data_IF_563410083420
#
_entry.id   IF_563410083420
#
_cell.length_a   1.000
_cell.length_b   1.000
_cell.length_c   1.000
_cell.angle_alpha   90.00
_cell.angle_beta   90.00
_cell.angle_gamma   90.00
#
_symmetry.space_group_name_H-M   'P 1'
#
loop_
_entity.id
_entity.type
_entity.pdbx_description
1 polymer ?
#
# COMPACT_ATOMS: atom_id res chain seq x y z
N UNK A 1 46.84 4.44 -12.42
CA UNK A 1 46.33 5.51 -12.34
C UNK A 1 45.05 5.44 -13.04
N UNK A 2 44.19 5.13 -12.52
CA UNK A 2 42.92 5.28 -12.73
C UNK A 2 42.01 5.39 -11.76
N UNK A 3 40.99 6.91 -11.51
CA UNK A 3 40.98 6.84 -10.23
C UNK A 3 39.21 6.21 -10.62
N UNK A 4 38.83 5.76 -9.09
CA UNK A 4 37.50 5.17 -9.50
C UNK A 4 36.74 6.14 -8.56
N UNK A 5 35.83 6.48 -9.36
CA UNK A 5 34.57 7.57 -8.50
C UNK A 5 33.84 6.56 -8.07
N UNK A 6 34.16 6.54 -6.49
CA UNK A 6 32.88 5.97 -5.83
C UNK A 6 31.76 7.15 -5.39
N UNK A 7 30.23 7.15 -6.05
CA UNK A 7 29.44 8.04 -5.46
C UNK A 7 28.83 7.58 -4.18
N UNK A 8 28.78 7.44 -3.21
CA UNK A 8 28.14 7.37 -1.80
C UNK A 8 26.52 7.99 -2.63
N UNK A 9 25.52 7.87 -2.62
CA UNK A 9 24.25 8.52 -2.60
C UNK A 9 24.00 8.55 -0.68
N UNK A 10 24.08 9.44 0.02
CA UNK A 10 23.34 9.78 0.99
C UNK A 10 22.30 9.36 0.99
N UNK A 11 21.50 8.05 1.50
CA UNK A 11 20.41 7.87 1.79
C UNK A 11 19.73 8.72 3.11
N UNK A 12 19.16 9.70 2.91
CA UNK A 12 18.64 10.80 4.11
C UNK A 12 17.29 10.04 4.65
N UNK A 13 17.44 10.11 6.50
CA UNK A 13 16.43 9.15 7.02
C UNK A 13 15.46 10.25 6.98
N UNK A 14 14.07 9.70 6.98
CA UNK A 14 12.71 10.02 7.58
C UNK A 14 12.04 8.92 8.62
N UNK A 15 11.80 8.98 9.54
CA UNK A 15 10.89 8.49 10.68
C UNK A 15 9.96 9.05 11.07
N UNK A 16 8.98 8.22 11.65
CA UNK A 16 8.29 8.00 12.96
C UNK A 16 8.94 8.98 14.16
N UNK A 17 7.87 9.83 14.54
CA UNK A 17 8.26 10.33 16.07
C UNK A 17 8.78 8.91 17.14
N UNK A 18 10.10 8.81 17.19
CA UNK A 18 10.43 8.25 18.38
C UNK A 18 10.29 8.42 19.48
N UNK A 19 9.46 7.91 20.01
CA UNK A 19 8.96 7.97 21.73
C UNK A 19 9.93 8.12 23.08
N UNK A 20 10.85 8.26 22.48
CA UNK A 20 12.26 8.58 23.41
C UNK A 20 13.31 9.40 23.26
N UNK A 21 12.98 10.81 22.97
CA UNK A 21 14.00 11.70 23.56
C UNK A 21 13.12 13.29 23.77
N UNK A 22 12.17 13.02 25.03
CA UNK A 22 11.18 13.21 25.57
C UNK A 22 11.66 13.56 27.25
N UNK A 23 13.00 14.98 27.78
CA UNK A 23 13.16 15.04 28.94
C UNK A 23 14.55 15.47 29.12
N UNK A 24 14.40 16.86 29.45
CA UNK A 24 14.51 17.80 30.63
C UNK A 24 15.74 19.49 29.93
N UNK A 25 14.69 20.44 29.89
CA UNK A 25 14.74 21.67 30.56
C UNK A 25 13.71 22.07 31.30
N UNK A 26 15.17 22.69 32.69
CA UNK A 26 14.59 23.53 33.38
C UNK A 26 14.56 24.71 33.40
N UNK A 27 13.45 25.16 33.73
CA UNK A 27 12.92 26.98 34.20
C UNK A 27 12.14 27.67 33.38
N UNK A 28 11.02 27.50 33.66
CA UNK A 28 10.02 28.85 33.52
C UNK A 28 10.30 29.39 31.93
N UNK A 29 9.85 28.25 30.83
CA UNK A 29 9.33 28.90 29.63
C UNK A 29 8.77 27.94 29.12
N UNK A 30 7.67 28.30 28.47
CA UNK A 30 6.53 26.92 27.88
C UNK A 30 7.88 26.40 27.05
N UNK A 31 7.83 25.22 27.16
CA UNK A 31 8.77 23.83 27.05
C UNK A 31 7.41 23.27 25.22
N UNK A 32 8.34 24.43 24.27
CA UNK A 32 7.69 23.52 23.10
C UNK A 32 8.79 22.38 22.70
N UNK A 33 8.44 21.25 21.98
CA UNK A 33 8.56 20.24 21.10
C UNK A 33 8.59 20.00 20.31
N UNK A 34 9.02 20.35 19.33
CA UNK A 34 8.90 20.28 17.73
C UNK A 34 8.68 18.33 18.00
N UNK A 35 7.76 17.42 17.91
CA UNK A 35 7.69 16.40 17.67
C UNK A 35 8.04 15.20 16.12
N UNK A 36 7.87 16.69 15.10
CA UNK A 36 7.86 15.59 14.11
C UNK A 36 7.88 16.95 12.84
N UNK A 37 8.91 16.93 11.88
CA UNK A 37 8.71 17.09 10.17
C UNK A 37 8.06 15.73 9.62
N UNK A 38 7.09 16.34 8.68
CA UNK A 38 6.26 14.93 7.89
C UNK A 38 7.29 15.09 6.44
N UNK A 39 6.98 13.73 5.55
CA UNK A 39 7.76 14.01 4.25
C UNK A 39 6.79 14.97 3.55
N UNK A 40 7.27 15.25 2.34
CA UNK A 40 6.87 16.19 1.59
C UNK A 40 6.07 15.54 0.51
N UNK A 41 4.33 15.55 0.26
CA UNK A 41 3.50 15.15 -0.33
C UNK A 41 3.19 15.93 -1.82
N UNK A 42 3.29 16.04 -3.12
CA UNK A 42 2.58 16.08 -4.40
C UNK A 42 1.50 16.31 -4.06
N UNK A 43 0.61 17.47 -4.13
CA UNK A 43 -0.53 17.34 -3.99
C UNK A 43 -0.88 18.66 -5.61
N UNK A 44 -2.02 18.01 -6.13
CA UNK A 44 -2.47 19.47 -6.89
C UNK A 44 -4.08 19.33 -6.62
N UNK A 45 -4.28 20.86 -6.29
CA UNK A 45 -5.55 21.77 -5.65
C UNK A 45 -6.42 21.69 -6.56
N UNK A 46 -7.34 21.33 -6.68
CA UNK A 46 -8.74 22.18 -7.36
C UNK A 46 -8.88 23.51 -8.01
N UNK A 47 -8.97 23.94 -9.32
CA UNK A 47 -9.56 25.05 -9.48
C UNK A 47 -10.59 26.01 -8.71
N UNK A 48 -11.31 24.74 -8.32
CA UNK A 48 -12.68 25.30 -7.07
C UNK A 48 -12.03 26.14 -5.89
N UNK A 49 -12.61 26.84 -5.28
CA UNK A 49 -12.09 28.08 -3.94
C UNK A 49 -11.87 26.93 -2.42
N UNK A 50 -12.06 25.46 -3.09
CA UNK A 50 -11.94 24.59 -1.55
C UNK A 50 -10.59 24.72 -1.00
N UNK A 51 -10.45 25.13 0.21
CA UNK A 51 -9.07 24.95 0.43
C UNK A 51 -8.77 23.53 1.35
N UNK A 52 -7.41 23.11 1.12
CA UNK A 52 -6.79 21.75 1.66
C UNK A 52 -7.29 22.09 3.08
N UNK A 53 -7.65 20.91 3.81
CA UNK A 53 -8.39 20.64 4.79
C UNK A 53 -7.23 19.63 5.54
N UNK A 54 -6.86 19.88 7.20
CA UNK A 54 -6.29 19.19 7.74
C UNK A 54 -6.82 18.65 8.66
N UNK A 55 -7.47 17.39 8.51
CA UNK A 55 -7.92 16.17 9.76
C UNK A 55 -7.15 15.65 11.05
N UNK A 56 -7.67 16.20 11.85
CA UNK A 56 -6.57 15.82 13.10
C UNK A 56 -6.99 14.77 14.37
N UNK A 57 -6.38 13.73 14.62
CA UNK A 57 -6.63 12.98 16.48
C UNK A 57 -5.81 13.68 17.17
N UNK A 58 -6.24 14.18 18.25
CA UNK A 58 -5.05 14.45 19.10
C UNK A 58 -5.99 14.32 20.60
N UNK A 59 -4.68 14.83 21.67
CA UNK A 59 -5.93 14.56 22.96
C UNK A 59 -4.79 15.79 23.59
N UNK A 60 -5.58 17.10 23.92
CA UNK A 60 -5.31 18.28 24.46
C UNK A 60 -5.04 18.45 25.84
N UNK A 61 -4.85 17.64 27.01
CA UNK A 61 -5.12 17.78 28.31
C UNK A 61 -5.05 19.11 29.14
N UNK A 62 -6.13 19.98 29.78
CA UNK A 62 -6.29 21.56 30.77
C UNK A 62 -4.04 21.62 30.41
N UNK A 63 -4.46 23.46 29.93
CA UNK A 63 -2.90 24.06 30.40
C UNK A 63 -1.96 23.08 29.04
N UNK A 64 -2.32 22.28 28.09
CA UNK A 64 -1.32 22.08 26.95
C UNK A 64 -1.76 22.48 25.55
N UNK A 65 -1.25 22.63 24.62
CA UNK A 65 -1.34 23.42 22.93
C UNK A 65 -0.60 22.09 21.96
N UNK A 66 -1.52 22.21 20.75
CA UNK A 66 -1.06 21.75 20.05
C UNK A 66 -1.03 22.88 18.98
N UNK A 67 0.00 22.79 17.85
CA UNK A 67 0.55 23.77 16.97
C UNK A 67 0.71 23.03 15.67
N UNK A 68 -0.16 23.30 14.80
CA UNK A 68 0.58 22.56 13.65
C UNK A 68 0.55 23.59 12.48
N UNK A 69 1.84 23.55 11.78
CA UNK A 69 2.08 24.74 10.61
C UNK A 69 2.30 23.49 9.43
N UNK A 70 1.69 24.03 8.41
CA UNK A 70 1.58 23.24 7.03
C UNK A 70 2.21 24.47 6.36
N UNK A 71 3.24 23.78 5.26
CA UNK A 71 4.18 24.79 4.19
C UNK A 71 4.04 24.00 3.07
N UNK A 72 4.21 25.40 1.95
CA UNK A 72 3.60 25.05 0.77
C UNK A 72 5.35 25.07 -0.29
N UNK A 73 5.99 24.36 -0.67
CA UNK A 73 6.88 24.66 -1.40
C UNK A 73 7.08 24.29 -2.98
N UNK A 74 7.74 25.03 -3.98
CA UNK A 74 7.84 24.97 -5.20
C UNK A 74 8.10 23.28 -5.63
N UNK A 75 9.11 22.71 -5.10
CA UNK A 75 9.48 21.25 -5.24
C UNK A 75 9.95 20.38 -3.60
N UNK A 76 10.18 19.00 -3.69
CA UNK A 76 10.67 17.90 -3.07
C UNK A 76 11.92 18.52 -2.52
N UNK A 77 12.82 18.90 -2.50
CA UNK A 77 14.12 19.18 -1.74
C UNK A 77 13.59 20.60 -0.69
N UNK A 78 12.75 21.09 -0.18
CA UNK A 78 12.26 22.38 0.12
C UNK A 78 12.69 23.47 0.02
N UNK A 79 12.20 23.68 -1.63
CA UNK A 79 12.56 24.58 -2.62
C UNK A 79 12.16 25.92 -1.77
N UNK A 80 11.46 27.38 -2.90
CA UNK A 80 11.03 27.91 -2.36
C UNK A 80 9.78 27.73 -1.68
N UNK A 81 9.67 28.52 -0.40
CA UNK A 81 8.18 28.63 0.03
C UNK A 81 7.66 29.52 -0.19
N UNK A 82 6.36 28.69 -0.73
CA UNK A 82 5.17 29.41 -1.30
C UNK A 82 4.65 30.13 -0.58
N UNK A 83 3.64 29.14 0.16
CA UNK A 83 2.54 30.02 1.44
C UNK A 83 2.83 29.08 2.98
N UNK A 84 2.53 29.44 3.68
CA UNK A 84 2.17 29.11 4.80
C UNK A 84 1.16 29.15 5.80
N UNK A 85 0.19 27.76 6.25
CA UNK A 85 -0.73 28.34 7.32
C UNK A 85 -0.19 27.89 8.79
N UNK A 86 -1.08 28.32 9.67
CA UNK A 86 -0.86 27.75 11.21
C UNK A 86 -2.43 27.40 12.05
N UNK A 87 -2.59 26.81 12.38
CA UNK A 87 -3.96 26.17 13.16
C UNK A 87 -3.26 25.46 14.75
N UNK A 88 -4.24 25.81 15.59
CA UNK A 88 -4.19 25.50 16.83
C UNK A 88 -5.70 24.29 16.99
N UNK A 89 -4.40 23.17 17.64
CA UNK A 89 -4.97 21.51 17.40
C UNK A 89 -5.87 21.78 18.96
N UNK A 90 -7.54 21.33 18.86
CA UNK A 90 -8.20 21.16 19.80
C UNK A 90 -8.36 19.84 20.17
N UNK A 91 -9.12 19.28 21.17
CA UNK A 91 -9.31 18.01 21.86
C UNK A 91 -10.24 17.27 21.03
N UNK A 92 -9.55 16.01 20.87
CA UNK A 92 -10.60 15.09 20.06
C UNK A 92 -9.97 15.25 18.50
N UNK A 93 -11.08 14.55 17.80
CA UNK A 93 -10.87 15.06 16.02
C UNK A 93 -11.55 15.88 15.71
N UNK A 94 -10.78 16.82 15.05
CA UNK A 94 -11.15 18.01 13.90
C UNK A 94 -10.73 18.50 12.67
N UNK A 95 -11.48 19.08 11.90
CA UNK A 95 -11.12 19.88 11.11
C UNK A 95 -10.80 20.93 10.67
N UNK A 96 -9.74 21.24 9.55
CA UNK A 96 -9.05 22.88 9.79
C UNK A 96 -9.17 22.95 8.23
N UNK A 97 -9.38 24.06 7.83
CA UNK A 97 -9.59 24.50 6.82
C UNK A 97 -8.53 25.48 6.41
N UNK A 98 -6.95 25.35 5.95
CA UNK A 98 -5.64 25.69 5.56
C UNK A 98 -5.89 26.99 4.24
N UNK A 99 -7.14 28.28 4.88
CA UNK A 99 -6.72 29.18 4.33
C UNK A 99 -6.10 30.19 3.33
N UNK A 100 -4.59 29.93 4.08
CA UNK A 100 -3.45 30.22 3.67
C UNK A 100 -2.61 29.32 2.85
N UNK A 101 -3.04 27.94 2.49
CA UNK A 101 -2.61 27.27 1.61
C UNK A 101 -3.31 27.25 0.38
N UNK A 102 -2.41 27.29 -0.85
CA UNK A 102 -3.19 28.03 -2.14
C UNK A 102 -3.26 26.34 -3.24
N UNK A 103 -3.13 26.27 -3.17
CA UNK A 103 -2.98 24.67 -3.71
C UNK A 103 -2.94 24.29 -5.17
N UNK A 104 -1.75 25.23 -6.03
CA UNK A 104 -1.65 25.02 -7.24
C UNK A 104 -1.15 23.81 -7.32
N UNK A 105 -1.21 23.79 -9.06
CA UNK A 105 -0.20 22.45 -9.66
C UNK A 105 1.25 22.58 -9.53
N UNK A 106 1.83 21.45 -8.67
CA UNK A 106 3.06 20.95 -8.76
C UNK A 106 3.82 21.10 -7.13
N UNK A 107 2.87 21.75 -6.39
CA UNK A 107 3.42 21.82 -5.12
C UNK A 107 3.63 20.41 -3.77
N UNK A 108 4.47 20.67 -3.06
CA UNK A 108 5.40 19.73 -1.96
C UNK A 108 4.41 20.77 -0.51
N UNK A 109 4.09 19.46 -0.09
CA UNK A 109 3.89 20.28 1.75
C UNK A 109 4.21 19.37 2.36
N UNK A 110 5.28 20.55 3.45
CA UNK A 110 5.93 19.78 4.70
C UNK A 110 4.97 20.40 5.92
N UNK A 111 4.80 19.66 6.84
CA UNK A 111 4.39 20.06 8.37
C UNK A 111 5.01 19.95 9.62
N UNK A 112 4.82 20.62 10.40
CA UNK A 112 5.08 20.67 11.24
C UNK A 112 4.44 21.04 12.33
N UNK A 113 4.05 19.75 13.54
CA UNK A 113 3.80 19.39 14.92
C UNK A 113 4.69 20.68 16.21
N UNK A 114 4.01 21.32 16.70
CA UNK A 114 4.57 21.44 17.69
C UNK A 114 3.75 21.04 19.10
N UNK A 115 4.50 20.36 19.97
CA UNK A 115 3.18 20.31 21.31
C UNK A 115 3.79 21.14 22.74
N UNK A 116 3.07 21.69 22.84
CA UNK A 116 3.47 22.69 24.47
C UNK A 116 2.65 22.22 25.63
N UNK A 117 3.28 22.27 26.63
CA UNK A 117 3.12 22.21 27.80
C UNK A 117 3.23 23.41 29.04
N UNK A 118 2.59 24.22 29.22
CA UNK A 118 2.78 25.56 30.30
C UNK A 118 2.73 25.16 31.85
N UNK A 119 2.98 23.82 32.46
CA UNK A 119 2.96 22.90 33.42
C UNK A 119 4.24 22.07 33.78
N UNK A 120 4.57 21.67 32.78
CA UNK A 120 5.77 20.38 32.21
C UNK A 120 5.12 19.15 33.04
N UNK A 121 3.99 19.09 33.83
CA UNK A 121 3.35 17.96 34.23
C UNK A 121 2.56 16.98 33.39
N UNK A 122 1.69 17.75 32.14
CA UNK A 122 0.70 16.83 31.45
C UNK A 122 1.21 16.70 30.36
N UNK A 123 1.67 15.67 28.96
CA UNK A 123 1.81 16.34 27.84
C UNK A 123 0.68 15.89 26.64
N UNK A 124 0.77 16.64 26.14
CA UNK A 124 -0.65 16.26 24.83
C UNK A 124 -0.32 15.09 24.51
N UNK A 125 -0.90 14.66 23.58
CA UNK A 125 -0.90 13.34 22.44
C UNK A 125 -1.17 13.74 21.50
N UNK A 126 -0.46 13.66 20.46
CA UNK A 126 -1.04 13.87 19.24
C UNK A 126 -1.14 12.75 18.28
N UNK A 127 -2.10 11.62 17.65
CA UNK A 127 -1.83 10.22 17.34
C UNK A 127 -1.81 10.46 15.81
N UNK A 128 -2.43 11.14 15.15
CA UNK A 128 -2.48 11.32 13.31
C UNK A 128 -2.88 12.79 12.54
N UNK A 129 -2.12 13.03 11.58
CA UNK A 129 -2.47 14.67 11.09
C UNK A 129 -2.91 13.96 9.53
N UNK A 130 -4.29 14.04 8.84
CA UNK A 130 -3.99 13.87 7.54
C UNK A 130 -4.42 15.42 6.33
N UNK A 131 -3.94 15.34 5.77
CA UNK A 131 -4.24 16.31 4.95
C UNK A 131 -5.06 16.12 3.60
N UNK A 132 -5.82 16.25 3.51
CA UNK A 132 -6.65 16.66 2.41
C UNK A 132 -7.03 17.44 1.82
N UNK A 133 -6.62 17.20 0.00
CA UNK A 133 -6.48 17.99 -0.91
C UNK A 133 -7.86 17.79 -2.15
N UNK A 134 -8.44 18.49 -2.61
CA UNK A 134 -9.20 17.96 -3.57
C UNK A 134 -8.76 18.26 -4.81
N UNK A 135 -9.33 16.55 -5.14
CA UNK A 135 -8.90 16.77 -7.28
C UNK A 135 -9.52 17.56 -7.95
N UNK A 136 -8.91 17.90 -8.85
CA UNK A 136 -9.25 18.98 -9.95
C UNK A 136 -8.67 18.28 -11.54
N UNK A 137 -9.84 17.35 -12.16
CA UNK A 137 -9.30 16.54 -12.96
C UNK A 137 -8.30 17.09 -14.02
N UNK A 138 -8.45 18.50 -14.61
CA UNK A 138 -7.52 18.81 -14.93
C UNK A 138 -6.06 18.88 -14.70
N UNK A 139 -5.58 19.26 -13.52
CA UNK A 139 -4.24 18.93 -13.13
C UNK A 139 -3.48 18.06 -13.00
N UNK A 140 -4.51 16.12 -13.46
CA UNK A 140 -3.76 15.03 -13.56
C UNK A 140 -3.17 15.08 -15.01
N UNK A 141 -1.93 13.65 -14.51
CA UNK A 141 -1.32 14.04 -16.22
C UNK A 141 -2.69 13.07 -16.57
N UNK A 142 -2.68 12.41 -17.88
CA UNK A 142 -3.51 11.73 -18.64
C UNK A 142 -2.54 10.70 -20.18
N UNK A 143 -1.90 9.93 -19.82
CA UNK A 143 -1.03 9.21 -20.76
C UNK A 143 -1.29 8.05 -21.39
N UNK A 144 -1.90 7.90 -22.53
CA UNK A 144 -2.17 6.50 -23.74
C UNK A 144 -0.70 5.75 -23.35
N UNK A 145 -0.58 4.91 -23.28
CA UNK A 145 0.42 4.08 -23.16
C UNK A 145 -0.04 3.06 -24.43
N UNK A 146 1.73 2.41 -24.93
CA UNK A 146 0.52 1.65 -26.50
C UNK A 146 1.07 0.23 -25.98
N UNK A 147 0.00 -0.57 -26.27
CA UNK A 147 -0.52 -1.99 -26.34
C UNK A 147 -0.15 -2.43 -26.78
N UNK A 148 1.10 -2.38 -27.81
CA UNK A 148 1.92 -3.08 -28.78
C UNK A 148 2.64 -3.96 -28.18
N UNK A 149 2.95 -3.78 -26.72
CA UNK A 149 4.22 -4.13 -25.83
C UNK A 149 3.08 -5.70 -24.46
N UNK A 150 1.70 -5.27 -24.82
CA UNK A 150 0.75 -6.30 -24.09
C UNK A 150 -0.39 -7.12 -24.74
N UNK A 151 0.61 -8.17 -24.89
CA UNK A 151 -0.24 -9.60 -25.91
C UNK A 151 -1.06 -9.92 -24.74
N UNK A 152 -1.60 -10.07 -23.92
CA UNK A 152 -2.69 -10.42 -23.08
C UNK A 152 -3.89 -9.47 -22.89
N UNK A 153 -3.84 -8.00 -23.55
CA UNK A 153 -4.18 -7.18 -23.43
C UNK A 153 -5.95 -7.17 -24.42
N UNK A 154 -7.15 -7.30 -24.18
CA UNK A 154 -8.17 -7.36 -25.75
C UNK A 154 -8.03 -6.25 -26.32
N UNK A 155 -8.81 -6.37 -27.59
CA UNK A 155 -8.09 -5.87 -28.29
C UNK A 155 -8.85 -4.67 -29.33
N UNK A 156 -9.88 -4.97 -27.86
CA UNK A 156 -10.96 -3.17 -27.98
C UNK A 156 -10.71 -2.42 -26.47
N UNK A 157 -9.58 -3.12 -25.64
CA UNK A 157 -9.07 -2.53 -24.50
C UNK A 157 -8.20 -1.50 -24.60
N UNK A 158 -8.15 -0.83 -23.93
CA UNK A 158 -6.76 0.12 -23.75
C UNK A 158 -6.32 0.95 -22.26
N UNK A 159 -5.13 1.15 -22.25
CA UNK A 159 -4.05 0.56 -21.41
C UNK A 159 -3.58 2.29 -20.93
N UNK A 160 -4.16 2.89 -20.35
CA UNK A 160 -3.67 4.49 -19.56
C UNK A 160 -2.93 4.59 -18.71
N UNK A 161 -2.43 5.70 -18.08
CA UNK A 161 -2.42 6.34 -17.17
C UNK A 161 -3.14 7.29 -16.51
N UNK A 162 -4.38 7.45 -16.71
CA UNK A 162 -5.43 8.83 -15.94
C UNK A 162 -4.63 8.77 -14.45
N UNK A 163 -3.76 9.83 -13.83
CA UNK A 163 -3.87 9.54 -13.00
C UNK A 163 -4.89 10.39 -11.49
N UNK A 164 -5.86 11.30 -12.16
CA UNK A 164 -7.30 11.65 -12.00
C UNK A 164 -7.99 10.03 -11.63
N UNK A 165 -8.55 9.12 -12.32
CA UNK A 165 -9.12 8.38 -12.00
C UNK A 165 -8.38 7.14 -11.15
N UNK A 166 -6.87 7.41 -11.62
CA UNK A 166 -6.08 6.18 -10.23
C UNK A 166 -6.26 7.37 -8.72
N UNK A 167 -5.92 8.13 -8.74
CA UNK A 167 -6.17 9.03 -7.40
C UNK A 167 -7.44 9.22 -6.39
N UNK A 168 -8.63 8.78 -7.61
CA UNK A 168 -10.15 8.72 -6.93
C UNK A 168 -10.59 6.99 -6.70
N UNK A 169 -9.95 6.61 -7.08
CA UNK A 169 -10.25 4.90 -6.71
C UNK A 169 -9.05 4.05 -6.23
N UNK A 170 -7.95 5.39 -5.49
CA UNK A 170 -6.74 4.40 -5.25
C UNK A 170 -7.14 3.88 -3.74
N UNK A 171 -6.43 2.63 -3.54
CA UNK A 171 -6.83 2.41 -1.89
C UNK A 171 -5.90 2.70 -1.19
N UNK A 172 -6.46 2.63 0.14
CA UNK A 172 -5.60 3.03 1.66
C UNK A 172 -4.65 1.78 2.13
N UNK A 173 -3.32 2.13 2.31
CA UNK A 173 -2.51 1.08 2.35
C UNK A 173 -2.24 1.54 4.01
N UNK A 174 -2.73 0.50 4.94
CA UNK A 174 -1.97 0.59 6.02
C UNK A 174 -0.98 -0.84 6.37
N UNK A 175 0.25 -0.35 6.62
CA UNK A 175 1.42 -1.11 6.94
C UNK A 175 2.32 -0.41 8.03
N UNK A 176 2.97 -1.57 8.72
CA UNK A 176 4.00 -0.82 9.56
C UNK A 176 5.22 0.16 9.03
N UNK A 177 5.96 0.87 9.66
CA UNK A 177 7.01 2.17 9.15
C UNK A 177 8.06 1.14 8.41
N UNK A 178 9.06 0.50 8.78
CA UNK A 178 10.09 -0.39 8.33
C UNK A 178 9.38 -0.93 6.73
N UNK A 179 8.30 -1.20 6.65
CA UNK A 179 7.67 -1.64 5.37
C UNK A 179 7.40 -0.73 4.14
N UNK A 180 6.65 0.29 5.15
CA UNK A 180 6.51 1.86 4.47
C UNK A 180 7.81 2.42 3.52
N UNK A 181 8.83 2.44 4.71
CA UNK A 181 10.30 3.10 4.23
C UNK A 181 10.79 1.94 3.60
N UNK A 182 10.56 0.34 2.74
CA UNK A 182 10.94 0.00 1.80
C UNK A 182 10.26 -0.28 0.64
N UNK A 183 9.41 0.39 0.56
CA UNK A 183 7.85 0.67 -0.64
C UNK A 183 8.23 1.24 -1.18
N UNK A 184 8.34 1.40 -2.75
CA UNK A 184 8.49 2.32 -3.94
C UNK A 184 7.01 2.73 -4.22
N UNK A 185 6.11 2.31 -3.38
CA UNK A 185 4.28 2.87 -3.66
C UNK A 185 3.67 2.06 -4.90
N UNK A 186 2.56 2.30 -5.77
CA UNK A 186 1.77 1.68 -6.58
C UNK A 186 2.31 2.04 -7.68
N UNK A 187 2.44 0.80 -8.75
CA UNK A 187 2.99 1.38 -9.73
C UNK A 187 1.07 0.85 -10.42
N UNK A 188 0.83 2.08 -11.21
CA UNK A 188 -0.80 1.77 -11.66
C UNK A 188 -1.18 2.01 -13.20
N UNK A 189 -1.92 1.56 -13.84
CA UNK A 189 -3.10 1.96 -14.86
C UNK A 189 -4.61 1.82 -15.18
N UNK A 190 -4.71 2.60 -15.52
CA UNK A 190 -6.65 2.21 -15.79
C UNK A 190 -6.48 1.22 -17.46
N UNK A 191 -7.20 0.44 -17.13
CA UNK A 191 -7.94 -0.66 -18.25
C UNK A 191 -9.47 0.00 -18.76
N UNK A 192 -9.33 0.17 -19.82
CA UNK A 192 -10.81 1.01 -20.46
C UNK A 192 -11.41 -0.06 -21.60
N UNK A 193 -12.72 0.00 -21.90
CA UNK A 193 -12.90 -1.11 -22.88
C UNK A 193 -14.10 -0.92 -23.30
N UNK A 194 -14.77 -0.43 -24.48
CA UNK A 194 -15.80 -0.30 -25.74
C UNK A 194 -16.97 -0.88 -24.97
N UNK A 195 -16.36 -2.51 -24.99
CA UNK A 195 -17.03 -3.99 -24.89
C UNK A 195 -17.59 -4.53 -23.06
N UNK A 196 -17.06 -3.67 -22.48
CA UNK A 196 -17.22 -4.31 -20.89
C UNK A 196 -17.67 -2.51 -20.00
N UNK A 197 -18.93 -3.38 -19.28
CA UNK A 197 -19.51 -1.85 -18.60
C UNK A 197 -18.76 -1.46 -17.19
N UNK A 198 -17.29 -1.40 -17.01
CA UNK A 198 -16.72 -1.14 -16.26
C UNK A 198 -15.64 -0.95 -16.68
N UNK A 199 -14.63 0.08 -16.09
CA UNK A 199 -13.06 0.18 -16.39
C UNK A 199 -12.69 -0.22 -15.02
N UNK A 200 -11.41 -0.58 -15.00
CA UNK A 200 -10.79 -1.04 -14.24
C UNK A 200 -8.97 0.20 -13.56
N UNK A 201 -9.27 0.28 -12.61
CA UNK A 201 -8.10 0.91 -12.12
C UNK A 201 -7.31 -0.41 -11.50
N UNK A 202 -6.02 -0.62 -12.05
CA UNK A 202 -5.13 -1.65 -11.51
C UNK A 202 -3.47 -1.52 -11.05
N UNK A 203 -4.06 -1.34 -9.68
CA UNK A 203 -2.61 -1.49 -9.12
C UNK A 203 -1.95 -2.44 -8.35
N UNK A 204 -0.47 -1.78 -8.40
CA UNK A 204 0.82 -2.92 -8.20
C UNK A 204 1.47 -2.34 -6.70
N UNK A 205 0.96 -3.01 -5.53
CA UNK A 205 2.12 -2.22 -4.29
C UNK A 205 3.38 -2.74 -4.25
N UNK A 206 4.24 -1.90 -4.65
CA UNK A 206 5.34 -2.39 -4.34
C UNK A 206 5.57 -2.91 -2.60
N UNK A 207 6.39 -3.40 -2.31
CA UNK A 207 6.78 -3.64 -0.78
C UNK A 207 8.51 -4.02 -0.92
N UNK A 208 9.00 -4.29 0.81
CA UNK A 208 10.27 -4.82 0.43
C UNK A 208 9.73 -6.50 0.27
N UNK A 209 10.87 -6.90 0.30
CA UNK A 209 10.99 -8.74 0.24
C UNK A 209 10.59 -8.87 1.28
N UNK A 210 9.37 -9.91 1.37
CA UNK A 210 8.59 -10.47 2.50
C UNK A 210 9.42 -11.67 2.90
N UNK A 211 9.17 -12.27 4.02
CA UNK A 211 10.41 -13.65 4.95
C UNK A 211 9.15 -14.37 4.53
N UNK A 212 9.58 -15.50 3.43
CA UNK A 212 8.79 -16.69 3.11
C UNK A 212 9.30 -17.64 4.03
N UNK A 213 8.26 -18.49 4.90
CA UNK A 213 9.29 -19.63 5.73
C UNK A 213 9.30 -21.05 4.50
N UNK A 214 8.91 -20.76 3.81
CA UNK A 214 8.58 -21.68 2.79
C UNK A 214 8.84 -22.28 1.58
N UNK A 215 9.26 -21.30 0.78
CA UNK A 215 10.06 -21.22 -0.62
C UNK A 215 11.23 -19.77 -1.02
N UNK A 216 11.77 -19.74 -2.22
CA UNK A 216 12.99 -19.01 -2.60
C UNK A 216 11.83 -18.17 -3.74
N UNK A 217 10.90 -18.95 -4.10
CA UNK A 217 9.77 -18.46 -4.82
C UNK A 217 9.43 -16.83 -4.88
N UNK A 218 9.28 -16.47 -4.18
CA UNK A 218 8.85 -15.07 -3.48
C UNK A 218 10.42 -14.03 -3.91
N UNK A 219 11.27 -14.86 -3.78
CA UNK A 219 12.39 -13.66 -4.31
C UNK A 219 12.16 -13.67 -5.92
N UNK A 220 11.72 -14.12 -6.79
CA UNK A 220 11.67 -14.39 -8.48
C UNK A 220 10.51 -13.19 -8.23
N UNK A 221 9.11 -13.04 -8.31
CA UNK A 221 7.83 -12.97 -8.50
C UNK A 221 8.12 -11.15 -7.32
N UNK A 222 8.99 -10.59 -6.93
CA UNK A 222 8.86 -9.28 -6.29
C UNK A 222 8.26 -9.33 -5.26
N UNK A 223 8.22 -8.28 -4.56
CA UNK A 223 7.02 -8.14 -3.67
C UNK A 223 6.01 -7.21 -4.25
N UNK A 224 5.84 -6.82 -5.25
CA UNK A 224 4.40 -6.40 -5.68
C UNK A 224 3.11 -7.52 -5.54
N UNK A 225 2.43 -6.39 -4.67
CA UNK A 225 0.98 -6.67 -4.66
C UNK A 225 -0.22 -6.38 -5.58
N UNK A 226 -0.63 -7.48 -6.14
CA UNK A 226 -2.14 -6.34 -7.19
C UNK A 226 -3.06 -6.40 -6.41
N UNK A 227 -3.57 -4.97 -6.79
CA UNK A 227 -5.26 -4.65 -6.76
C UNK A 227 -5.51 -4.29 -7.56
N UNK A 228 -6.76 -4.80 -8.16
CA UNK A 228 -7.96 -4.06 -9.15
C UNK A 228 -9.54 -3.99 -8.72
N UNK A 229 -9.66 -2.85 -9.13
CA UNK A 229 -10.42 -2.21 -8.87
C UNK A 229 -11.54 -1.70 -9.77
N UNK A 230 -12.83 -2.96 -10.08
CA UNK A 230 -13.41 -2.14 -11.14
C UNK A 230 -14.46 -1.85 -10.58
N UNK A 231 -14.79 -0.30 -11.78
CA UNK A 231 -15.94 0.29 -11.51
C UNK A 231 -16.81 0.68 -12.46
N UNK A 232 -18.52 0.82 -12.25
CA UNK A 232 -19.12 0.80 -13.02
C UNK A 232 -18.75 2.44 -13.85
N UNK A 233 -18.84 2.11 -15.43
CA UNK A 233 -18.70 2.97 -16.31
C UNK A 233 -19.60 4.61 -16.41
N UNK A 234 -21.17 3.60 -15.89
CA UNK A 234 -22.46 4.71 -15.98
C UNK A 234 -22.34 5.42 -14.45
N UNK A 235 -22.83 4.52 -13.55
CA UNK A 235 -22.32 5.03 -12.23
C UNK A 235 -21.42 5.22 -11.30
N UNK A 236 -19.78 5.24 -11.86
CA UNK A 236 -18.82 5.55 -11.24
C UNK A 236 -18.86 4.75 -10.05
N UNK A 237 -19.83 3.61 -9.28
CA UNK A 237 -19.72 3.25 -8.15
C UNK A 237 -18.91 1.73 -8.18
N UNK A 238 -17.67 1.40 -7.34
CA UNK A 238 -17.04 0.56 -7.26
C UNK A 238 -18.11 -1.13 -7.11
N UNK A 239 -18.13 -1.42 -8.34
CA UNK A 239 -18.49 -3.24 -8.24
C UNK A 239 -17.64 -4.20 -7.27
N UNK A 240 -16.30 -4.65 -7.56
CA UNK A 240 -15.91 -5.47 -7.04
C UNK A 240 -13.82 -4.91 -7.01
N UNK A 241 -13.39 -5.69 -5.99
CA UNK A 241 -12.09 -5.56 -5.99
C UNK A 241 -11.65 -6.95 -6.08
N UNK A 242 -10.54 -6.90 -6.68
CA UNK A 242 -9.72 -8.33 -6.82
C UNK A 242 -8.34 -8.11 -6.23
N UNK A 243 -7.98 -8.93 -5.59
CA UNK A 243 -6.49 -8.26 -4.87
C UNK A 243 -5.63 -9.85 -4.40
N UNK A 244 -4.36 -10.25 -4.20
CA UNK A 244 -3.51 -11.03 -3.77
C UNK A 244 -4.10 -10.86 -1.95
N UNK A 245 -4.37 -11.46 -1.71
CA UNK A 245 -4.95 -11.85 -0.82
C UNK A 245 -4.06 -12.63 0.53
N UNK A 246 -3.65 -13.83 -0.15
CA UNK A 246 -2.53 -14.87 0.26
C UNK A 246 -1.77 -15.37 -1.01
N UNK A 247 0.07 -14.78 -0.58
CA UNK A 247 0.86 -15.58 -1.44
C UNK A 247 0.41 -15.52 -2.85
N UNK A 248 -0.01 -14.40 -3.46
CA UNK A 248 -0.68 -14.33 -5.10
C UNK A 248 -1.99 -15.30 -5.65
N UNK A 249 -2.62 -16.03 -4.43
CA UNK A 249 -4.31 -16.23 -4.33
C UNK A 249 -4.79 -14.94 -4.42
N UNK A 250 -5.46 -15.02 -5.24
CA UNK A 250 -7.47 -13.90 -5.39
C UNK A 250 -8.04 -14.54 -4.54
N UNK A 251 -8.05 -12.72 -3.72
CA UNK A 251 -9.45 -12.67 -3.10
C UNK A 251 -10.15 -11.73 -3.76
N UNK A 252 -11.51 -11.14 -3.40
CA UNK A 252 -12.15 -10.43 -3.70
C UNK A 252 -13.06 -10.06 -2.81
N UNK A 253 -13.41 -8.63 -2.90
CA UNK A 253 -14.72 -8.18 -1.98
C UNK A 253 -15.29 -7.18 -3.10
N UNK A 254 -16.95 -7.24 -2.14
CA UNK A 254 -18.15 -6.57 -3.39
C UNK A 254 -18.12 -5.36 -1.85
N UNK A 255 -17.50 -4.26 -2.45
CA UNK A 255 -17.57 -3.18 -0.59
C UNK A 255 -18.81 -2.64 -1.03
N UNK A 256 -20.00 -2.38 0.36
CA UNK A 256 -20.81 -1.31 0.11
C UNK A 256 -20.41 0.08 0.12
N UNK A 257 -20.84 1.16 0.44
CA UNK A 257 -20.33 2.44 0.11
C UNK A 257 -20.01 2.45 1.74
N UNK A 258 -20.95 2.00 2.83
CA UNK A 258 -20.09 2.25 4.66
C UNK A 258 -18.76 1.61 4.79
N UNK A 259 -18.59 1.12 3.40
CA UNK A 259 -17.15 0.28 3.70
C UNK A 259 -15.81 1.37 3.18
N UNK A 260 -16.36 2.05 2.70
CA UNK A 260 -15.40 3.18 1.60
C UNK A 260 -15.40 4.20 1.79
N UNK A 261 -13.94 4.75 2.29
CA UNK A 261 -13.70 5.91 2.80
C UNK A 261 -14.07 7.14 2.02
N UNK A 262 -14.62 8.20 2.34
CA UNK A 262 -14.47 9.36 1.15
C UNK A 262 -13.37 10.20 2.00
N UNK A 263 -12.70 10.46 1.01
CA UNK A 263 -11.57 11.29 1.04
C UNK A 263 -11.23 11.71 -0.43
N UNK A 264 -10.70 12.92 -0.96
CA UNK A 264 -10.06 12.92 -2.06
C UNK A 264 -11.20 13.01 -3.06
N UNK A 265 -12.47 13.58 -2.68
CA UNK A 265 -13.51 13.52 -3.43
C UNK A 265 -14.80 13.87 -2.62
N UNK A 266 -15.86 13.79 -3.64
CA UNK A 266 -17.62 14.17 -3.08
C UNK A 266 -18.07 12.38 -2.33
N UNK A 267 -17.64 11.44 -2.70
CA UNK A 267 -17.81 10.10 -2.53
C UNK A 267 -16.99 9.48 -1.72
N UNK A 268 -17.55 8.36 -1.26
CA UNK A 268 -16.37 7.13 -0.91
C UNK A 268 -16.03 6.40 -2.11
N UNK A 269 -14.54 6.61 -2.06
CA UNK A 269 -14.21 5.25 -3.36
C UNK A 269 -13.29 4.57 -2.82
N UNK A 270 -12.34 4.82 -1.55
CA UNK A 270 -11.23 4.65 -1.04
C UNK A 270 -11.69 3.22 -0.14
N UNK A 271 -11.13 2.19 -0.37
CA UNK A 271 -10.95 0.77 0.07
C UNK A 271 -9.72 0.80 1.14
N UNK A 272 -9.58 0.14 2.11
CA UNK A 272 -9.09 0.05 3.31
C UNK A 272 -8.18 -1.49 3.26
N UNK A 273 -6.64 -1.28 3.03
CA UNK A 273 -5.81 -2.81 2.87
C UNK A 273 -4.88 -2.82 4.44
N UNK A 274 -4.76 -3.68 5.45
CA UNK A 274 -3.64 -4.29 5.43
C UNK A 274 -2.49 -5.00 4.76
N UNK A 275 -1.36 -4.39 5.05
CA UNK A 275 -0.21 -5.44 5.11
C UNK A 275 -0.19 -6.37 6.04
N UNK A 276 -0.28 -7.40 6.18
CA UNK A 276 0.20 -8.74 6.83
C UNK A 276 1.64 -8.61 6.86
N UNK A 277 2.50 -8.68 7.90
CA UNK A 277 3.65 -8.57 7.94
C UNK A 277 3.84 -10.05 8.67
N UNK A 278 5.22 -10.59 9.00
CA UNK A 278 6.48 -10.38 7.75
C UNK A 278 5.97 -10.90 6.14
N UNK A 279 5.11 -11.12 5.71
CA UNK A 279 4.60 -12.03 4.55
C UNK A 279 4.37 -11.72 3.38
N UNK A 280 3.55 -10.11 3.99
CA UNK A 280 3.11 -8.91 2.57
C UNK A 280 2.06 -9.65 1.99
N UNK A 281 1.67 -10.50 2.34
CA UNK A 281 -0.20 -10.47 2.18
C UNK A 281 -1.15 -9.42 2.26
N UNK A 282 -2.05 -9.46 1.56
CA UNK A 282 -3.12 -7.79 1.50
C UNK A 282 -4.65 -8.30 2.70
N UNK A 283 -5.08 -7.89 3.72
CA UNK A 283 -6.35 -7.82 4.02
C UNK A 283 -6.90 -7.08 3.80
N UNK A 284 -8.45 -6.56 3.50
CA UNK A 284 -9.43 -6.11 3.24
C UNK A 284 -10.04 -5.53 4.93
N UNK A 285 -10.60 -4.42 4.87
CA UNK A 285 -10.59 -3.53 6.12
C UNK A 285 -11.47 -2.63 6.04
N UNK A 286 -12.68 -2.89 6.42
CA UNK A 286 -13.90 -1.96 6.65
C UNK A 286 -13.49 -0.78 8.21
N UNK A 287 -11.91 -0.35 8.00
CA UNK A 287 -11.67 0.64 9.30
C UNK A 287 -11.28 1.94 8.93
N UNK A 288 -11.20 2.16 7.73
CA UNK A 288 -10.98 2.83 6.74
C UNK A 288 -9.77 3.72 7.03
N UNK A 289 -8.49 2.79 7.56
CA UNK A 289 -7.44 2.81 7.88
C UNK A 289 -6.19 3.15 6.63
N UNK A 290 -5.05 4.16 6.87
CA UNK A 290 -4.11 3.53 5.87
C UNK A 290 -3.88 4.98 5.47
N UNK A 291 -2.32 4.80 4.84
CA UNK A 291 -2.22 6.14 3.68
C UNK A 291 -2.51 5.83 2.38
N UNK A 292 -2.46 6.75 1.51
CA UNK A 292 -2.66 6.30 0.36
C UNK A 292 -0.98 6.76 -0.66
N UNK A 293 -0.48 5.25 -0.93
CA UNK A 293 0.73 5.51 -1.50
C UNK A 293 1.27 6.18 -2.78
N UNK A 294 2.27 6.12 -2.80
CA UNK A 294 3.06 7.37 -3.82
C UNK A 294 2.76 6.59 -5.39
N UNK A 295 1.88 6.89 -6.32
CA UNK A 295 1.39 6.06 -7.64
C UNK A 295 2.72 6.82 -8.75
N UNK A 296 2.97 6.04 -9.40
CA UNK A 296 3.75 5.53 -10.62
C UNK A 296 3.46 4.49 -11.79
N UNK A 297 3.44 5.20 -12.90
CA UNK A 297 3.19 4.84 -14.43
C UNK A 297 3.62 3.53 -14.03
N UNK A 298 2.62 2.32 -14.64
CA UNK A 298 3.59 0.99 -14.42
C UNK A 298 4.37 1.30 -15.73
N UNK A 299 4.57 1.48 -16.94
CA UNK A 299 5.18 1.92 -17.94
C UNK A 299 6.27 1.74 -17.94
N UNK A 300 6.83 3.01 -16.29
CA UNK A 300 8.24 3.13 -16.00
C UNK A 300 9.44 2.19 -15.49
N UNK A 301 8.23 0.82 -14.96
CA UNK A 301 9.18 -0.46 -13.98
C UNK A 301 8.74 -1.59 -14.99
N UNK A 302 7.58 -1.59 -16.00
CA UNK A 302 7.48 -2.57 -16.80
C UNK A 302 8.75 -3.08 -17.72
N UNK A 303 9.85 -2.64 -18.51
CA UNK A 303 10.56 -3.41 -18.32
C UNK A 303 11.80 -4.00 -17.49
N UNK A 304 11.78 -3.54 -16.34
CA UNK A 304 12.76 -4.08 -15.34
C UNK A 304 12.00 -5.34 -14.76
N UNK A 305 10.57 -5.09 -14.77
CA UNK A 305 9.91 -6.63 -14.47
C UNK A 305 10.08 -7.91 -15.35
N UNK A 306 10.01 -7.37 -16.39
CA UNK A 306 10.25 -8.46 -17.93
C UNK A 306 11.72 -8.70 -17.57
N UNK A 307 12.64 -8.06 -17.31
CA UNK A 307 14.20 -7.85 -17.22
C UNK A 307 14.35 -8.93 -15.99
N UNK A 308 13.74 -8.77 -15.18
CA UNK A 308 13.75 -9.65 -13.87
C UNK A 308 12.82 -11.23 -13.86
N UNK A 309 12.53 -11.41 -14.94
CA UNK A 309 11.88 -12.55 -15.15
C UNK A 309 10.07 -12.78 -14.50
N UNK A 310 10.20 -11.87 -14.30
CA UNK A 310 8.64 -11.34 -13.07
C UNK A 310 7.32 -12.43 -14.06
N UNK A 311 7.15 -11.88 -15.23
CA UNK A 311 6.36 -12.28 -16.53
C UNK A 311 6.57 -14.18 -16.89
N UNK A 312 7.73 -14.45 -16.22
CA UNK A 312 8.07 -15.91 -16.52
C UNK A 312 6.91 -16.51 -15.20
N UNK A 313 6.73 -15.96 -14.42
CA UNK A 313 5.85 -16.62 -13.10
C UNK A 313 4.75 -16.19 -12.73
N UNK A 314 4.43 -14.99 -13.39
CA UNK A 314 2.77 -14.30 -12.85
C UNK A 314 2.29 -15.05 -14.34
N UNK A 315 1.09 -14.64 -14.19
CA UNK A 315 0.35 -15.28 -15.64
C UNK A 315 -0.14 -14.21 -16.18
N UNK A 316 0.55 -13.92 -17.89
CA UNK A 316 0.33 -12.53 -18.41
C UNK A 316 -1.24 -12.16 -18.54
N UNK A 317 -1.84 -13.35 -18.46
CA UNK A 317 -3.87 -12.94 -18.86
C UNK A 317 -3.93 -12.60 -17.24
N UNK A 318 -3.60 -12.97 -16.18
CA UNK A 318 -3.93 -12.25 -14.61
C UNK A 318 -3.33 -10.90 -14.33
N UNK A 319 -2.18 -10.24 -15.27
CA UNK A 319 -1.53 -9.07 -15.55
C UNK A 319 -2.39 -8.15 -16.27
N UNK A 320 -2.33 -8.52 -17.58
CA UNK A 320 -2.77 -7.67 -18.78
C UNK A 320 -4.08 -7.86 -18.84
N UNK A 321 -5.08 -8.83 -18.68
CA UNK A 321 -6.27 -8.61 -18.74
C UNK A 321 -7.31 -8.55 -17.24
N UNK A 322 -7.57 -7.60 -16.94
CA UNK A 322 -8.37 -7.41 -15.94
C UNK A 322 -9.37 -8.27 -15.74
N UNK A 323 -10.50 -8.08 -16.59
CA UNK A 323 -11.98 -8.57 -16.52
C UNK A 323 -11.36 -10.05 -17.20
N UNK A 324 -10.59 -10.38 -17.65
CA UNK A 324 -10.27 -12.01 -17.52
C UNK A 324 -9.92 -12.50 -15.91
N UNK A 325 -9.04 -11.45 -15.39
CA UNK A 325 -8.76 -11.87 -13.60
C UNK A 325 -10.00 -11.74 -12.95
N UNK A 326 -10.97 -11.36 -13.02
CA UNK A 326 -11.74 -11.22 -12.52
C UNK A 326 -12.72 -12.80 -12.32
N UNK A 327 -11.93 -13.45 -12.71
CA UNK A 327 -12.71 -15.05 -12.97
C UNK A 327 -11.35 -16.16 -12.39
N UNK A 328 -10.55 -15.19 -11.95
CA UNK A 328 -9.44 -16.19 -11.81
C UNK A 328 -9.04 -16.14 -10.52
N UNK A 329 -8.56 -17.36 -9.97
CA UNK A 329 -8.21 -17.84 -8.52
C UNK A 329 -6.91 -17.61 -8.04
N UNK A 330 -5.89 -17.17 -9.11
CA UNK A 330 -4.76 -16.51 -8.89
C UNK A 330 -4.00 -15.81 -9.78
N UNK A 331 -2.58 -15.11 -9.54
CA UNK A 331 -2.08 -14.70 -9.95
C UNK A 331 -0.96 -15.03 -11.15
N UNK A 332 -0.77 -16.26 -9.90
CA UNK A 332 0.72 -17.44 -11.12
C UNK A 332 0.01 -18.09 -12.35
N UNK A 333 1.09 -18.31 -13.05
CA UNK A 333 1.02 -19.08 -14.58
C UNK A 333 0.38 -20.62 -14.23
N UNK A 334 -0.56 -20.71 -15.01
CA UNK A 334 -0.87 -22.55 -14.85
C UNK A 334 -0.09 -23.64 -14.18
N UNK A 335 1.00 -23.43 -15.05
CA UNK A 335 2.23 -24.47 -15.12
C UNK A 335 2.68 -24.52 -13.52
N UNK A 336 2.27 -23.78 -12.46
CA UNK A 336 2.59 -23.75 -10.84
C UNK A 336 1.48 -23.86 -10.18
N UNK A 337 0.12 -24.44 -10.80
CA UNK A 337 -0.86 -24.57 -9.99
C UNK A 337 -0.92 -25.77 -9.51
N UNK A 338 -0.95 -26.99 -9.47
CA UNK A 338 -1.97 -27.69 -9.08
C UNK A 338 -1.35 -28.19 -7.57
N UNK A 339 0.08 -28.19 -7.90
CA UNK A 339 0.92 -28.59 -6.55
C UNK A 339 0.93 -27.42 -5.70
N UNK A 340 1.36 -26.22 -6.07
CA UNK A 340 1.65 -25.12 -4.84
C UNK A 340 0.26 -24.52 -5.07
N UNK A 341 -0.96 -24.12 -4.90
CA UNK A 341 -2.01 -23.63 -4.61
C UNK A 341 -2.50 -24.84 -3.38
N UNK A 342 -2.17 -26.27 -3.64
CA UNK A 342 -2.90 -27.06 -3.06
C UNK A 342 -2.10 -27.30 -1.39
N UNK A 343 -0.90 -26.49 -1.44
CA UNK A 343 0.21 -26.52 -0.40
C UNK A 343 -0.32 -24.87 0.31
N UNK A 344 -0.34 -24.26 -0.54
CA UNK A 344 -0.94 -22.78 -0.36
C UNK A 344 -1.85 -22.62 0.67
N UNK A 345 -3.34 -23.69 -0.17
CA UNK A 345 -3.96 -23.46 0.69
C UNK A 345 -4.32 -24.98 2.24
N UNK A 346 -3.07 -25.65 2.28
CA UNK A 346 -2.99 -26.25 3.48
C UNK A 346 -2.12 -25.73 4.67
N UNK A 347 -1.13 -24.57 4.10
CA UNK A 347 -0.73 -23.75 4.85
C UNK A 347 -1.56 -23.05 5.39
N UNK A 348 -2.08 -22.02 4.81
CA UNK A 348 -3.46 -20.96 5.00
C UNK A 348 -4.02 -21.74 6.10
N UNK A 349 -4.71 -22.97 6.34
CA UNK A 349 -5.82 -23.61 7.33
C UNK A 349 -4.94 -24.29 8.69
N UNK A 350 -3.70 -23.81 8.51
CA UNK A 350 -2.73 -24.42 9.66
C UNK A 350 -1.97 -22.92 10.29
N UNK A 351 -2.57 -22.32 9.62
CA UNK A 351 -1.99 -20.67 10.09
C UNK A 351 -0.53 -20.27 9.70
N UNK A 352 0.34 -21.26 8.81
CA UNK A 352 1.36 -21.28 8.51
C UNK A 352 1.49 -20.20 7.29
N UNK A 353 2.60 -18.80 7.74
CA UNK A 353 2.70 -17.66 7.44
C UNK A 353 1.72 -16.64 7.46
N UNK A 354 0.65 -16.83 8.41
CA UNK A 354 -0.14 -15.55 8.30
C UNK A 354 -1.17 -15.94 7.89
N UNK A 355 -1.67 -16.98 7.29
CA UNK A 355 -2.80 -17.81 6.57
C UNK A 355 -4.09 -17.75 7.38
N UNK A 356 -4.00 -17.53 9.01
CA UNK A 356 -4.92 -17.33 9.59
C UNK A 356 -5.74 -15.52 9.61
N UNK A 357 -4.19 -14.92 9.29
CA UNK A 357 -5.59 -13.56 8.85
C UNK A 357 -5.62 -13.22 7.19
N UNK A 358 -5.40 -14.57 6.32
CA UNK A 358 -6.20 -14.19 4.70
C UNK A 358 -7.24 -14.51 4.70
N UNK A 359 -7.64 -13.17 4.13
CA UNK A 359 -9.32 -13.47 3.50
C UNK A 359 -9.84 -14.32 2.66
N UNK A 360 -10.93 -14.72 2.62
CA UNK A 360 -11.87 -15.44 2.10
C UNK A 360 -11.07 -15.64 0.46
N UNK A 361 -10.48 -17.10 -0.12
CA UNK A 361 -9.96 -16.51 -1.64
C UNK A 361 -10.59 -17.77 -2.12
N UNK A 362 -10.72 -16.81 -3.41
CA UNK A 362 -11.33 -17.60 -4.53
C UNK A 362 -10.87 -19.01 -5.06
N UNK A 363 -9.77 -19.60 -4.61
CA UNK A 363 -9.28 -20.84 -4.54
C UNK A 363 -10.06 -21.92 -4.13
N UNK A 364 -11.19 -22.49 -4.51
CA UNK A 364 -12.34 -23.04 -4.02
C UNK A 364 -12.84 -22.81 -2.21
N UNK A 365 -13.93 -22.36 -2.20
CA UNK A 365 -14.56 -23.31 -1.33
C UNK A 365 -15.08 -24.74 -0.93
N UNK A 366 -13.33 -24.87 -0.41
CA UNK A 366 -13.59 -26.20 -0.65
C UNK A 366 -13.86 -27.50 0.68
N UNK A 367 -15.43 -27.12 0.93
CA UNK A 367 -16.36 -27.42 1.36
C UNK A 367 -16.73 -28.83 0.46
N UNK A 368 -16.86 -28.59 -0.71
CA UNK A 368 -17.02 -29.22 -2.37
C UNK A 368 -16.53 -30.52 -2.68
N UNK A 369 -14.68 -30.74 -2.31
CA UNK A 369 -14.34 -32.03 -2.62
C UNK A 369 -12.88 -32.67 -1.78
N UNK A 370 -13.08 -32.62 -0.51
CA UNK A 370 -12.88 -32.95 0.45
C UNK A 370 -13.18 -33.31 1.56
N UNK A 371 -14.28 -34.25 1.36
CA UNK A 371 -14.61 -35.21 2.80
C UNK A 371 -14.01 -36.60 2.88
N UNK A 372 -12.55 -36.01 2.96
CA UNK A 372 -11.55 -37.28 3.53
C UNK A 372 -11.33 -36.89 4.76
N UNK A 373 -11.63 -38.18 6.02
CA UNK A 373 -10.96 -38.09 7.37
C UNK A 373 -10.05 -38.82 6.81
N UNK A 374 -8.72 -37.68 6.89
CA UNK A 374 -7.38 -38.09 7.07
C UNK A 374 -6.85 -37.78 8.52
N UNK A 375 -7.14 -39.38 8.85
CA UNK A 375 -6.26 -39.77 10.23
C UNK A 375 -4.58 -39.50 9.87
N UNK A 376 -4.26 -38.32 10.90
CA UNK A 376 -2.59 -37.66 10.94
C UNK A 376 -2.09 -38.89 11.81
N UNK A 377 -1.49 -39.87 11.24
CA UNK A 377 -0.34 -40.60 11.72
C UNK A 377 0.65 -39.80 11.72
N UNK A 378 1.48 -38.67 12.50
CA UNK A 378 2.55 -37.81 12.55
C UNK A 378 4.05 -39.39 12.55
N UNK A 379 3.56 -40.19 11.94
CA UNK A 379 5.19 -40.91 11.82
C UNK A 379 5.78 -40.55 10.23
N UNK A 380 6.48 -39.08 10.22
CA UNK A 380 7.36 -39.29 9.26
C UNK A 380 8.56 -40.13 9.23
N UNK A 381 8.91 -40.66 8.21
CA UNK A 381 10.44 -41.38 8.23
C UNK A 381 11.35 -40.41 8.44
N UNK A 382 12.05 -40.53 10.10
CA UNK A 382 13.36 -39.94 10.27
C UNK A 382 14.40 -41.68 9.47
N UNK A 383 15.31 -41.26 9.06
CA UNK A 383 15.84 -42.22 8.27
C UNK A 383 16.81 -43.07 9.32
N UNK A 384 16.23 -43.88 10.10
CA UNK A 384 17.30 -44.68 11.26
C UNK A 384 18.15 -45.15 10.23
N UNK A 385 19.26 -44.59 10.26
CA UNK A 385 20.62 -45.39 9.94
C UNK A 385 21.13 -46.11 11.33
N UNK A 386 20.95 -47.00 11.05
CA UNK A 386 20.88 -48.48 12.13
C UNK A 386 22.79 -48.66 11.67
N UNK A 387 23.14 -48.87 12.97
CA UNK A 387 24.66 -48.92 13.26
C UNK A 387 24.59 -50.58 12.68
N UNK A 388 25.80 -50.35 11.48
CA UNK A 388 26.54 -51.84 11.30
C UNK A 388 27.62 -52.01 12.01
N UNK A 389 28.05 -52.47 13.08
CA UNK A 389 29.05 -53.34 13.82
C UNK A 389 29.49 -54.83 13.20
N UNK A 390 30.05 -54.95 12.46
CA UNK A 390 30.86 -56.26 11.95
C UNK A 390 32.31 -56.31 12.50
N UNK A 391 32.50 -56.81 13.09
CA UNK A 391 33.74 -57.15 13.52
C UNK A 391 34.29 -58.52 13.52
N UNK A 392 35.02 -59.41 12.95
CA UNK A 392 35.37 -61.11 12.84
C UNK A 392 36.15 -61.27 11.39
N UNK A 393 37.42 -61.44 11.61
CA UNK A 393 38.13 -62.28 11.39
C UNK A 393 39.12 -62.78 10.10
N UNK A 394 40.11 -62.32 9.72
CA UNK A 394 41.24 -63.69 10.09
C UNK A 394 41.58 -64.22 8.33
N UNK A 395 42.88 -63.66 7.71
CA UNK A 395 43.56 -64.63 7.36
C UNK A 395 44.69 -63.55 6.91
#
# INVERSE_FOLDING_TARGET
MSETTQTHQESQPRLQADRREVLKATGAAIAFVVVGRSGIERATASDDDDAPTLTTDATTPGDTAIQARVYEYTDDDGGELVNSDSIEIDDGTNDYDLAGIEGSEDYYYDFEIELGSNDNEVSPEFVEAILEIPLDPNDFEHRSQSTDEWSEVPENAEIVYDEYRLRKYQPRISMDSDTRRGSDGMFAFVADSDDEDTFVCCYWLDLPKAETAWVDFNSQLGSHKPIYVFVDEETEEIEEIVYSGYQYLAADVQPDEDDLEQSRGDEPTHASFEVIDPWNHLSFKDDGRGSFPELHALEETRSTWTDHGWYDAADAIAVEDPWQMRNREMWWDDSWTSFSARYVNIARRLGAAGGEHADELRVGSADGWFSFDFDFDLSWPWSDDEDDDTESNGE
#
